data_IF_278766975199
#
_entry.id   IF_278766975199
#
_cell.length_a   1.000
_cell.length_b   1.000
_cell.length_c   1.000
_cell.angle_alpha   90.00
_cell.angle_beta   90.00
_cell.angle_gamma   90.00
#
_symmetry.space_group_name_H-M   'P 1'
#
loop_
_entity.id
_entity.type
_entity.pdbx_description
1 polymer ?
#
# COMPACT_ATOMS: atom_id res chain seq x y z
N UNK A 1 -17.18 -11.98 8.19
CA UNK A 1 -16.63 -12.99 7.12
C UNK A 1 -15.45 -12.59 6.60
N UNK A 2 -14.77 -13.44 5.81
CA UNK A 2 -13.76 -12.98 5.35
C UNK A 2 -13.92 -11.98 4.40
N UNK A 3 -14.26 -11.72 3.62
CA UNK A 3 -14.89 -10.37 2.81
C UNK A 3 -14.44 -9.19 3.89
N UNK A 4 -14.97 -9.08 4.74
CA UNK A 4 -15.38 -7.81 5.79
C UNK A 4 -14.17 -7.57 6.28
N UNK A 5 -12.93 -8.49 6.49
CA UNK A 5 -11.52 -8.27 7.06
C UNK A 5 -10.83 -7.92 6.19
N UNK A 6 -10.97 -8.46 4.53
CA UNK A 6 -10.35 -7.70 3.53
C UNK A 6 -10.88 -6.28 3.34
N UNK A 7 -12.08 -6.02 3.22
CA UNK A 7 -12.12 -4.63 3.18
C UNK A 7 -11.74 -3.53 4.76
N UNK A 8 -12.15 -3.86 5.54
CA UNK A 8 -11.23 -3.01 6.88
C UNK A 8 -9.97 -2.96 6.29
N UNK A 9 -9.45 -3.95 6.26
CA UNK A 9 -7.78 -4.44 6.04
C UNK A 9 -7.22 -3.10 4.87
N UNK A 10 -8.20 -3.45 4.04
CA UNK A 10 -7.90 -2.60 2.67
C UNK A 10 -8.43 -1.12 3.12
N UNK A 11 -9.20 -0.37 3.52
CA UNK A 11 -9.35 0.23 4.10
C UNK A 11 -8.25 1.22 5.19
N UNK A 12 -7.98 0.00 5.90
CA UNK A 12 -6.68 0.79 6.61
C UNK A 12 -5.26 0.97 5.91
N UNK A 13 -5.14 0.33 4.67
CA UNK A 13 -3.95 0.26 4.51
C UNK A 13 -3.70 1.78 3.58
N UNK A 14 -5.43 2.20 3.01
CA UNK A 14 -5.73 3.29 1.65
C UNK A 14 -5.14 4.30 2.97
N UNK A 15 -5.99 4.59 4.01
CA UNK A 15 -5.97 5.31 5.39
C UNK A 15 -4.52 5.72 5.48
N UNK A 16 -3.70 4.98 6.01
CA UNK A 16 -2.43 5.05 6.18
C UNK A 16 -1.51 5.23 5.63
N UNK A 17 -1.89 4.69 3.93
CA UNK A 17 -1.22 5.17 2.74
C UNK A 17 -1.35 6.54 2.40
N UNK A 18 -2.60 7.13 2.72
CA UNK A 18 -2.54 8.55 2.32
C UNK A 18 -2.84 9.49 2.91
N UNK A 19 -2.39 8.85 4.18
CA UNK A 19 -2.13 10.36 5.42
C UNK A 19 -0.04 10.59 5.83
N UNK A 20 0.15 9.01 5.40
CA UNK A 20 1.41 8.93 4.99
C UNK A 20 2.04 9.78 3.76
N UNK A 21 1.38 10.09 2.71
CA UNK A 21 1.84 10.78 1.23
C UNK A 21 1.54 12.48 1.64
N UNK A 22 0.85 12.62 2.87
CA UNK A 22 0.36 14.15 3.21
C UNK A 22 0.88 14.48 4.35
N UNK A 23 2.38 13.54 5.27
CA UNK A 23 2.87 14.02 6.16
C UNK A 23 4.15 13.18 6.27
N UNK A 24 4.66 12.63 5.33
CA UNK A 24 5.86 12.01 5.01
C UNK A 24 6.70 12.16 3.83
N UNK A 25 7.58 12.55 3.77
CA UNK A 25 8.61 12.73 2.21
C UNK A 25 8.51 11.11 1.47
N UNK A 26 8.83 11.47 0.06
CA UNK A 26 8.35 9.89 -0.71
C UNK A 26 9.62 8.99 0.03
N UNK A 27 10.78 9.10 0.98
CA UNK A 27 11.57 8.67 1.12
C UNK A 27 12.03 8.27 2.43
N UNK A 28 10.52 8.49 3.16
CA UNK A 28 10.38 8.19 4.52
C UNK A 28 10.50 6.96 4.51
N UNK A 29 10.92 6.32 5.36
CA UNK A 29 11.13 4.42 5.74
C UNK A 29 9.73 3.72 6.00
N UNK A 30 8.90 4.82 6.80
CA UNK A 30 7.67 4.31 7.51
C UNK A 30 6.71 4.07 5.96
N UNK A 31 6.87 5.04 5.26
CA UNK A 31 6.09 5.03 3.97
C UNK A 31 6.48 4.18 2.63
N UNK A 32 7.88 3.90 2.74
CA UNK A 32 8.07 2.83 1.72
C UNK A 32 7.63 1.41 2.32
N UNK A 33 7.75 1.37 3.47
CA UNK A 33 7.51 0.21 4.23
C UNK A 33 6.24 -0.49 4.13
N UNK A 34 5.29 1.09 4.27
CA UNK A 34 3.86 1.14 3.66
C UNK A 34 3.22 0.71 2.74
N UNK A 35 3.88 1.21 1.87
CA UNK A 35 3.37 0.95 0.10
C UNK A 35 4.30 -0.54 0.12
N UNK A 36 5.06 -0.94 0.33
CA UNK A 36 5.29 -2.04 0.16
C UNK A 36 4.34 -3.49 0.67
N UNK A 37 4.47 -3.43 2.59
CA UNK A 37 3.36 -3.84 2.61
C UNK A 37 1.88 -4.35 1.74
N UNK A 38 1.45 -2.81 1.59
CA UNK A 38 -0.17 -2.33 0.50
C UNK A 38 0.19 -3.58 -0.58
N UNK A 39 1.75 -3.20 -1.22
CA UNK A 39 1.57 -4.49 -2.79
C UNK A 39 1.41 -5.88 -2.52
N UNK A 40 2.24 -6.17 -1.44
CA UNK A 40 1.96 -7.49 -0.78
C UNK A 40 0.21 -7.78 -0.51
N UNK A 41 -0.46 -7.42 0.11
CA UNK A 41 -1.82 -7.32 0.36
C UNK A 41 -2.58 -7.62 -1.06
N UNK A 42 -2.14 -6.43 -1.78
CA UNK A 42 -2.83 -6.61 -3.42
C UNK A 42 -2.73 -7.74 -4.20
N UNK A 43 -0.86 -8.42 -4.14
CA UNK A 43 -0.71 -9.61 -4.33
C UNK A 43 -1.44 -10.53 -3.61
N UNK A 44 -0.89 -11.18 -2.28
CA UNK A 44 -1.48 -12.27 -1.67
C UNK A 44 -2.95 -12.41 -1.19
N UNK A 45 -3.19 -11.43 -0.63
CA UNK A 45 -4.71 -11.18 -0.43
C UNK A 45 -5.99 -11.15 -1.34
N UNK A 46 -5.93 -10.05 -2.20
CA UNK A 46 -6.60 -9.85 -2.67
C UNK A 46 -6.30 -10.44 -4.11
N UNK A 47 -5.61 -11.22 -4.45
CA UNK A 47 -4.96 -11.90 -6.00
C UNK A 47 -5.09 -10.85 -7.17
N UNK A 48 -4.31 -9.97 -7.48
CA UNK A 48 -4.59 -8.59 -8.12
C UNK A 48 -2.98 -8.33 -7.88
N UNK A 49 -2.09 -8.96 -9.05
CA UNK A 49 -0.81 -8.75 -9.39
C UNK A 49 -0.56 -7.41 -9.88
N UNK A 50 -1.63 -7.02 -10.71
CA UNK A 50 -1.36 -5.83 -11.64
C UNK A 50 -1.64 -4.51 -10.86
N UNK A 51 -2.14 -4.50 -9.73
CA UNK A 51 -2.55 -3.73 -8.95
C UNK A 51 -0.89 -3.06 -7.44
N UNK A 52 -0.53 -4.47 -7.24
CA UNK A 52 0.47 -4.59 -6.90
C UNK A 52 1.71 -4.15 -7.40
N UNK A 53 1.89 -4.29 -8.44
CA UNK A 53 3.13 -3.86 -9.16
C UNK A 53 3.14 -2.21 -9.76
N UNK A 54 1.32 -1.86 -9.56
CA UNK A 54 1.59 -0.44 -9.85
C UNK A 54 1.86 0.06 -8.66
N UNK A 55 1.58 -0.39 -7.98
CA UNK A 55 1.60 0.72 -6.22
C UNK A 55 3.37 0.23 -5.91
N UNK A 56 3.69 -0.67 -6.05
CA UNK A 56 5.35 -0.53 -5.82
C UNK A 56 6.01 0.21 -6.75
N UNK A 57 5.52 0.17 -8.14
CA UNK A 57 6.39 0.98 -9.15
C UNK A 57 6.14 2.65 -8.91
N UNK A 58 4.90 3.11 -8.28
CA UNK A 58 4.41 4.64 -7.93
C UNK A 58 5.55 4.61 -6.44
N UNK A 59 5.51 3.71 -6.01
CA UNK A 59 6.55 3.88 -4.56
C UNK A 59 7.93 4.52 -4.83
N UNK A 60 8.63 3.21 -5.75
CA UNK A 60 9.43 3.71 -6.07
C UNK A 60 9.70 4.79 -6.94
N UNK A 61 8.87 5.01 -7.79
CA UNK A 61 9.06 6.36 -8.59
C UNK A 61 9.31 7.69 -8.24
N UNK A 62 8.43 7.94 -6.84
CA UNK A 62 7.84 8.57 -6.22
C UNK A 62 9.68 8.79 -5.08
N UNK A 63 10.19 7.81 -4.74
CA UNK A 63 11.36 7.65 -3.87
C UNK A 63 12.31 7.76 -4.64
N UNK A 64 12.85 7.95 -5.79
CA UNK A 64 13.96 8.64 -6.58
C UNK A 64 14.39 9.86 -6.62
#
# INVERSE_FOLDING_TARGET
SRTSVIEDSQKAYQEAFDISKAKMQPTHPIRLGLALNFSVFYYEILNAPDRACHLAKQAFDESS
#
